data_IF_974087762563
#
_entry.id   IF_974087762563
#
_cell.length_a   1.000
_cell.length_b   1.000
_cell.length_c   1.000
_cell.angle_alpha   90.00
_cell.angle_beta   90.00
_cell.angle_gamma   90.00
#
_symmetry.space_group_name_H-M   'P 1'
#
loop_
_entity.id
_entity.type
_entity.pdbx_description
1 polymer ?
#
# COMPACT_ATOMS: atom_id res chain seq x y z
N UNK A 1 7.73 29.68 23.19
CA UNK A 1 7.16 28.48 24.19
C UNK A 1 7.87 27.56 23.97
N UNK A 2 8.80 26.93 25.21
CA UNK A 2 9.76 25.58 25.17
C UNK A 2 8.90 24.42 24.96
N UNK A 3 8.59 23.53 24.00
CA UNK A 3 7.67 22.25 24.47
C UNK A 3 9.00 21.68 25.35
N UNK A 4 8.29 21.02 26.23
CA UNK A 4 9.13 20.02 27.31
C UNK A 4 9.46 19.16 26.32
N UNK A 5 10.59 18.35 26.29
CA UNK A 5 10.79 17.44 25.34
C UNK A 5 10.11 15.90 25.92
N UNK A 6 8.86 15.46 25.19
CA UNK A 6 8.39 14.52 25.72
C UNK A 6 9.07 13.30 25.26
N UNK A 7 9.12 12.28 26.27
CA UNK A 7 9.80 10.87 25.90
C UNK A 7 8.94 10.03 25.11
N UNK A 8 9.04 10.22 23.90
CA UNK A 8 8.53 9.46 22.88
C UNK A 8 8.95 7.99 22.71
N UNK A 9 7.71 7.18 22.66
CA UNK A 9 8.06 5.36 22.02
C UNK A 9 8.87 5.68 21.12
N UNK A 10 8.90 4.25 20.81
CA UNK A 10 9.38 3.62 19.75
C UNK A 10 9.61 4.36 18.11
N UNK A 11 8.39 4.18 17.97
CA UNK A 11 6.84 4.84 16.97
C UNK A 11 6.94 6.02 17.20
N UNK A 12 7.35 7.11 17.82
CA UNK A 12 7.76 8.18 17.96
C UNK A 12 6.26 8.66 18.24
N UNK A 13 5.38 9.28 16.87
CA UNK A 13 4.09 10.45 16.47
C UNK A 13 3.40 9.33 15.93
N UNK A 14 3.62 7.83 15.37
CA UNK A 14 2.91 6.86 14.67
C UNK A 14 2.03 6.08 15.42
N UNK A 15 1.81 5.56 15.10
CA UNK A 15 0.59 4.37 15.57
C UNK A 15 1.56 3.00 15.97
N UNK A 16 2.12 2.70 16.84
CA UNK A 16 2.65 1.37 17.20
C UNK A 16 1.83 0.26 16.43
N UNK A 17 0.74 -0.08 16.71
CA UNK A 17 -0.12 -1.14 16.50
C UNK A 17 -0.19 -1.17 14.75
N UNK A 18 -0.89 0.13 14.53
CA UNK A 18 -1.02 0.15 12.96
C UNK A 18 0.04 -0.53 12.17
N UNK A 19 1.64 0.09 12.71
CA UNK A 19 2.17 0.09 12.37
C UNK A 19 2.78 -1.52 12.53
N UNK A 20 2.18 -2.31 13.04
CA UNK A 20 2.56 -3.57 13.90
C UNK A 20 1.65 -4.59 12.84
N UNK A 21 0.19 -4.22 12.96
CA UNK A 21 -0.43 -5.16 12.58
C UNK A 21 -1.22 -5.12 10.73
N UNK A 22 -0.37 -3.44 10.19
CA UNK A 22 -1.12 -3.33 8.86
C UNK A 22 -0.20 -2.80 8.08
N UNK A 23 1.23 -2.29 8.71
CA UNK A 23 2.60 -2.34 8.14
C UNK A 23 2.29 -0.85 7.38
N UNK A 24 2.13 -0.23 7.98
CA UNK A 24 1.56 1.20 7.86
C UNK A 24 1.79 2.28 8.40
N UNK A 25 2.60 3.64 8.48
CA UNK A 25 3.05 4.59 9.03
C UNK A 25 1.68 5.48 9.21
N UNK A 26 0.51 5.14 10.09
CA UNK A 26 -0.41 6.13 10.60
C UNK A 26 -0.18 6.67 11.39
N UNK A 27 -0.35 8.61 11.20
CA UNK A 27 -0.05 9.28 12.62
C UNK A 27 -0.92 8.70 13.50
N UNK A 28 -0.42 8.85 14.83
CA UNK A 28 -0.92 8.87 16.13
C UNK A 28 -2.32 9.91 16.86
N UNK A 29 -3.12 10.19 17.08
CA UNK A 29 -3.58 11.40 18.04
C UNK A 29 -3.06 11.40 19.32
N UNK A 30 -3.20 12.88 19.62
CA UNK A 30 -2.71 12.84 21.00
C UNK A 30 -4.02 12.70 22.09
N UNK A 31 -5.20 12.93 21.52
CA UNK A 31 -6.37 12.56 22.35
C UNK A 31 -6.18 10.66 22.77
N UNK A 32 -5.35 10.07 21.88
CA UNK A 32 -5.69 8.30 22.08
C UNK A 32 -3.98 8.31 22.67
N UNK A 33 -3.37 9.03 23.42
CA UNK A 33 -1.96 8.70 23.88
C UNK A 33 -2.46 7.92 25.44
N UNK A 34 -1.23 6.50 25.49
CA UNK A 34 -1.00 6.19 26.79
C UNK A 34 0.21 5.72 26.40
N UNK A 35 1.25 5.92 28.42
CA UNK A 35 2.29 6.09 28.55
C UNK A 35 2.88 4.74 28.95
N UNK A 36 3.80 3.73 28.59
CA UNK A 36 4.44 2.95 28.40
C UNK A 36 6.16 2.76 28.70
N UNK A 37 6.26 1.64 30.18
CA UNK A 37 7.93 1.80 30.20
C UNK A 37 8.24 3.39 30.30
N UNK A 38 7.53 4.69 30.61
CA UNK A 38 8.02 5.71 30.67
C UNK A 38 7.88 6.51 29.55
N UNK A 39 7.67 5.99 28.44
CA UNK A 39 7.55 6.37 27.02
C UNK A 39 6.07 6.57 26.95
N UNK A 40 6.24 7.92 26.04
CA UNK A 40 4.55 8.04 25.41
C UNK A 40 4.38 7.87 23.75
N UNK A 41 3.28 6.54 23.59
CA UNK A 41 2.82 6.40 22.54
C UNK A 41 1.61 7.32 22.23
N UNK A 42 1.52 6.96 20.70
CA UNK A 42 0.04 8.04 19.97
C UNK A 42 -0.90 6.81 19.05
N UNK A 43 -1.59 6.90 19.18
CA UNK A 43 -2.99 5.88 17.87
C UNK A 43 -3.66 6.75 17.51
N UNK A 44 -4.05 5.98 16.18
CA UNK A 44 -5.05 6.45 15.20
C UNK A 44 -5.95 6.39 16.13
N UNK A 45 -6.84 5.07 16.67
CA UNK A 45 -8.11 5.11 16.77
C UNK A 45 -8.34 4.50 18.44
N UNK A 46 -8.73 4.86 19.26
CA UNK A 46 -9.21 4.06 20.42
C UNK A 46 -8.90 2.52 20.71
N UNK A 47 -9.28 2.27 19.91
CA UNK A 47 -9.53 0.41 19.64
C UNK A 47 -8.13 -0.11 19.33
N UNK A 48 -7.23 0.84 19.02
CA UNK A 48 -5.81 0.44 18.99
C UNK A 48 -4.61 0.94 20.21
N UNK A 49 -5.57 2.02 20.86
CA UNK A 49 -4.99 2.50 21.96
C UNK A 49 -5.32 1.09 22.91
N UNK A 50 -6.93 0.59 23.14
CA UNK A 50 -6.62 -0.51 23.84
C UNK A 50 -6.06 -1.71 23.25
N UNK A 51 -5.77 -2.55 22.46
CA UNK A 51 -4.97 -3.48 22.26
C UNK A 51 -3.73 -3.39 22.70
N UNK A 52 -3.33 -2.25 22.31
CA UNK A 52 -2.15 -1.53 22.84
C UNK A 52 -1.69 -1.66 24.67
N UNK A 53 -2.44 -1.44 25.34
CA UNK A 53 -2.72 -1.82 26.69
C UNK A 53 -2.67 -3.27 27.19
N UNK A 54 -3.54 -3.85 26.49
CA UNK A 54 -3.61 -5.43 26.46
C UNK A 54 -2.60 -6.51 26.19
N UNK A 55 -1.28 -6.21 25.47
CA UNK A 55 -0.61 -6.64 25.03
C UNK A 55 0.87 -5.54 24.70
N UNK A 56 1.07 -4.76 25.18
CA UNK A 56 2.24 -4.04 24.80
C UNK A 56 3.83 -4.13 24.54
N UNK A 57 3.93 -5.15 24.81
CA UNK A 57 5.09 -6.04 24.29
C UNK A 57 5.23 -6.23 23.22
N UNK A 58 4.48 -6.97 22.29
CA UNK A 58 4.07 -7.36 21.01
C UNK A 58 4.38 -5.97 19.73
N UNK A 59 3.89 -4.31 20.62
CA UNK A 59 3.86 -3.64 19.89
C UNK A 59 5.40 -2.42 20.03
N UNK A 60 6.06 -2.84 21.22
CA UNK A 60 7.49 -1.77 21.05
C UNK A 60 8.65 -2.31 20.95
N UNK A 61 9.13 -1.69 20.34
CA UNK A 61 11.49 -2.42 20.04
C UNK A 61 11.16 -3.02 21.02
N UNK A 62 11.76 -4.17 20.62
CA UNK A 62 12.58 -5.17 21.97
C UNK A 62 14.10 -4.93 21.71
N UNK A 63 14.93 -5.92 21.18
CA UNK A 63 16.09 -5.82 20.51
C UNK A 63 16.21 -5.39 19.29
N UNK A 64 15.54 -5.19 18.40
CA UNK A 64 15.57 -4.44 17.10
C UNK A 64 14.61 -3.60 16.51
N UNK A 65 14.89 -2.78 16.25
CA UNK A 65 13.92 -1.17 16.08
C UNK A 65 12.99 -2.17 14.91
N UNK A 66 12.24 -0.95 15.20
CA UNK A 66 10.68 -1.08 14.27
C UNK A 66 11.00 -0.78 12.90
N UNK A 67 10.57 -2.02 12.20
CA UNK A 67 11.03 -1.93 10.55
C UNK A 67 9.58 -0.98 9.94
N UNK A 68 10.21 0.09 8.95
CA UNK A 68 9.60 1.14 8.52
C UNK A 68 9.21 0.16 7.11
N UNK A 69 7.73 0.74 6.60
CA UNK A 69 7.39 -0.15 5.58
C UNK A 69 8.15 0.23 4.73
N UNK A 70 7.92 -0.53 3.35
CA UNK A 70 8.27 0.54 1.90
C UNK A 70 7.79 1.61 1.61
N UNK A 71 8.67 2.28 1.12
CA UNK A 71 8.37 3.62 0.40
C UNK A 71 7.16 3.70 -0.94
N UNK A 72 6.39 3.92 -0.55
CA UNK A 72 5.25 4.19 -1.84
C UNK A 72 5.24 5.08 -2.49
N UNK A 73 5.50 5.60 -3.84
CA UNK A 73 5.33 7.07 -4.30
C UNK A 73 4.69 6.74 -5.67
N UNK A 74 3.56 7.50 -5.49
CA UNK A 74 2.59 8.18 -6.95
C UNK A 74 3.01 9.62 -7.43
N UNK A 75 3.48 9.27 -8.77
CA UNK A 75 3.92 10.24 -9.64
C UNK A 75 2.87 10.86 -10.76
N UNK A 76 1.94 11.97 -10.04
CA UNK A 76 0.72 12.69 -11.04
C UNK A 76 1.41 13.71 -11.39
N UNK A 77 0.53 14.21 -12.42
CA UNK A 77 0.69 15.67 -13.56
C UNK A 77 0.46 15.19 -14.92
N UNK A 78 0.30 16.34 -15.47
CA UNK A 78 -0.22 16.71 -17.06
C UNK A 78 0.04 15.28 -17.65
N UNK A 79 -0.63 15.15 -19.13
CA UNK A 79 -0.22 14.24 -19.61
C UNK A 79 1.21 14.96 -20.68
N UNK A 80 2.15 13.89 -21.08
CA UNK A 80 3.64 14.03 -21.72
C UNK A 80 4.52 14.63 -20.74
N UNK A 81 4.44 15.22 -19.35
CA UNK A 81 4.80 15.88 -18.09
C UNK A 81 6.17 14.78 -17.68
N UNK A 82 6.83 13.34 -18.80
CA UNK A 82 7.63 13.07 -18.26
C UNK A 82 7.46 12.35 -16.95
N UNK A 83 6.65 11.66 -16.06
CA UNK A 83 6.13 10.99 -14.85
C UNK A 83 6.79 9.64 -15.34
N UNK A 84 6.70 9.35 -16.45
CA UNK A 84 7.09 7.43 -16.42
C UNK A 84 8.91 7.45 -16.35
N UNK A 85 9.29 8.66 -16.97
CA UNK A 85 10.65 8.57 -17.14
C UNK A 85 11.38 8.88 -15.68
N UNK A 86 11.20 10.31 -15.28
CA UNK A 86 11.31 10.30 -13.93
C UNK A 86 10.90 9.07 -12.80
N UNK A 87 9.98 8.39 -12.68
CA UNK A 87 9.59 7.61 -12.19
C UNK A 87 10.83 6.69 -12.19
N UNK A 88 10.86 5.98 -13.58
CA UNK A 88 11.99 5.36 -13.82
C UNK A 88 13.15 5.52 -13.13
N UNK A 89 13.75 6.78 -13.56
CA UNK A 89 15.00 7.40 -12.75
C UNK A 89 14.92 7.28 -11.30
N UNK A 90 13.75 7.46 -11.04
CA UNK A 90 13.88 7.28 -8.89
C UNK A 90 14.24 6.13 -8.49
N UNK A 91 13.35 5.14 -9.38
CA UNK A 91 13.67 3.82 -9.56
C UNK A 91 14.55 2.96 -8.93
N UNK A 92 15.14 3.21 -10.25
CA UNK A 92 16.67 2.91 -10.44
C UNK A 92 17.58 3.33 -9.19
N UNK A 93 17.37 4.34 -9.04
CA UNK A 93 18.53 5.44 -8.35
C UNK A 93 18.03 5.02 -6.56
N UNK A 94 17.01 4.60 -6.52
CA UNK A 94 16.63 4.30 -4.64
C UNK A 94 16.42 2.71 -4.52
N UNK A 95 16.73 1.80 -5.67
CA UNK A 95 16.54 0.43 -5.86
C UNK A 95 14.98 -0.12 -4.96
N UNK A 96 14.03 0.73 -6.14
CA UNK A 96 12.94 0.59 -5.32
C UNK A 96 12.27 -0.24 -7.05
N UNK A 97 11.08 -1.08 -6.79
CA UNK A 97 10.22 -1.26 -7.74
C UNK A 97 9.05 -0.41 -8.72
N UNK A 98 9.34 -0.48 -10.05
CA UNK A 98 8.98 0.92 -10.86
C UNK A 98 7.45 -0.20 -11.57
N UNK A 99 6.61 0.46 -11.15
CA UNK A 99 4.95 0.16 -11.74
C UNK A 99 4.89 1.12 -12.45
N UNK A 100 4.57 0.34 -14.13
CA UNK A 100 4.05 1.57 -15.22
C UNK A 100 2.88 1.19 -14.97
N UNK A 101 2.41 1.94 -14.45
CA UNK A 101 0.66 2.28 -14.07
C UNK A 101 -0.32 2.10 -15.13
N UNK A 102 0.07 2.91 -16.18
CA UNK A 102 -0.71 2.62 -16.92
C UNK A 102 -0.83 1.15 -17.60
N UNK A 103 0.19 0.33 -17.98
CA UNK A 103 0.61 -1.13 -18.74
C UNK A 103 0.14 -1.79 -17.22
N UNK A 104 -0.06 -1.89 -16.12
CA UNK A 104 -1.17 -2.54 -15.19
C UNK A 104 -2.28 -2.51 -15.27
N UNK A 105 -2.44 -1.33 -15.46
CA UNK A 105 -4.23 -1.14 -15.32
C UNK A 105 -5.22 -1.73 -16.36
N UNK A 106 -4.03 -1.86 -18.06
CA UNK A 106 -4.46 -2.71 -18.93
C UNK A 106 -4.89 -3.94 -18.33
N UNK A 107 -3.67 -4.69 -17.92
CA UNK A 107 -3.64 -5.65 -17.99
C UNK A 107 -4.83 -6.34 -17.08
N UNK A 108 -5.24 -5.56 -15.87
CA UNK A 108 -6.25 -5.45 -15.24
C UNK A 108 -7.49 -5.80 -15.57
N UNK A 109 -7.68 -4.87 -16.91
CA UNK A 109 -8.82 -4.29 -17.72
C UNK A 109 -9.26 -5.16 -18.80
N UNK A 110 -7.94 -5.70 -19.54
CA UNK A 110 -8.40 -6.33 -20.81
C UNK A 110 -9.48 -7.60 -20.68
N UNK A 111 -9.34 -8.49 -19.47
CA UNK A 111 -10.19 -9.58 -19.65
C UNK A 111 -11.55 -9.11 -19.49
N UNK A 112 -11.99 -7.59 -18.58
CA UNK A 112 -13.14 -7.36 -18.74
C UNK A 112 -13.61 -6.68 -19.78
N UNK A 113 -13.07 -5.68 -20.76
CA UNK A 113 -12.92 -4.59 -21.67
C UNK A 113 -12.64 -5.33 -23.38
N UNK A 114 -12.03 -6.41 -22.97
CA UNK A 114 -11.49 -7.17 -23.99
C UNK A 114 -10.82 -6.62 -25.24
N UNK A 115 -10.38 -4.83 -24.81
CA UNK A 115 -9.75 -3.87 -25.86
C UNK A 115 -9.12 -3.09 -24.88
N UNK A 116 -7.85 -2.72 -25.19
CA UNK A 116 -7.14 -1.78 -24.36
C UNK A 116 -8.54 -0.35 -24.65
N UNK A 117 -7.92 0.30 -23.28
CA UNK A 117 -8.92 1.57 -23.44
C UNK A 117 -8.43 2.86 -23.07
N UNK A 118 -8.71 3.81 -23.65
CA UNK A 118 -7.95 5.08 -22.89
C UNK A 118 -7.53 5.98 -23.94
N UNK A 119 -7.60 7.07 -23.99
CA UNK A 119 -7.44 8.05 -25.00
C UNK A 119 -6.13 8.09 -26.08
N UNK A 120 -5.22 7.30 -25.80
CA UNK A 120 -4.25 6.51 -26.89
C UNK A 120 -4.69 5.13 -27.62
N UNK A 121 -6.09 4.80 -27.12
CA UNK A 121 -6.41 3.73 -27.73
C UNK A 121 -7.64 3.65 -28.52
N UNK A 122 -8.59 4.58 -28.35
CA UNK A 122 -9.76 4.96 -28.63
C UNK A 122 -10.34 5.01 -30.19
N UNK A 123 -8.86 5.31 -31.03
CA UNK A 123 -8.85 5.62 -32.16
C UNK A 123 -8.47 3.94 -32.84
N UNK A 124 -8.35 2.28 -32.20
CA UNK A 124 -7.99 1.72 -32.62
C UNK A 124 -9.40 0.78 -32.65
N UNK A 125 -10.29 0.72 -33.86
CA UNK A 125 -11.22 -0.31 -34.12
C UNK A 125 -11.16 -1.41 -34.22
N UNK A 126 -9.90 -2.40 -34.19
CA UNK A 126 -9.27 -3.65 -34.68
C UNK A 126 -9.86 -4.04 -33.77
N UNK A 127 -10.79 -5.48 -34.20
CA UNK A 127 -11.42 -6.41 -33.74
C UNK A 127 -10.48 -7.68 -33.34
N UNK A 128 -10.58 -8.69 -32.40
CA UNK A 128 -9.83 -9.82 -31.36
C UNK A 128 -8.92 -10.17 -32.05
N UNK A 129 -7.62 -10.71 -31.35
CA UNK A 129 -7.14 -11.42 -32.04
C UNK A 129 -7.41 -13.19 -31.11
N UNK A 130 -8.01 -13.71 -32.07
CA UNK A 130 -8.76 -15.64 -31.27
C UNK A 130 -7.77 -16.06 -30.47
N UNK A 131 -6.54 -15.70 -29.88
CA UNK A 131 -5.31 -16.36 -29.50
C UNK A 131 -5.56 -15.57 -27.47
N UNK A 132 -6.56 -14.72 -27.64
CA UNK A 132 -6.78 -14.44 -26.64
C UNK A 132 -7.99 -15.03 -25.59
N UNK A 133 -9.19 -15.50 -26.58
CA UNK A 133 -10.10 -15.75 -25.90
C UNK A 133 -10.01 -17.61 -25.16
N UNK A 134 -9.01 -18.13 -25.54
CA UNK A 134 -8.56 -19.47 -24.68
C UNK A 134 -7.97 -19.24 -23.50
N UNK A 135 -7.46 -18.19 -23.09
CA UNK A 135 -6.82 -17.23 -21.91
C UNK A 135 -7.80 -17.13 -20.86
N UNK A 136 -8.90 -16.77 -21.34
CA UNK A 136 -9.79 -16.49 -20.38
C UNK A 136 -10.71 -17.28 -19.88
N UNK A 137 -10.94 -18.05 -21.17
CA UNK A 137 -11.39 -19.87 -20.63
C UNK A 137 -10.56 -20.04 -19.89
N UNK A 138 -9.61 -19.82 -19.23
CA UNK A 138 -8.61 -20.98 -18.66
C UNK A 138 -8.23 -20.27 -17.19
N UNK A 139 -8.81 -19.01 -17.29
CA UNK A 139 -8.35 -18.19 -15.46
C UNK A 139 -10.05 -18.20 -15.02
N UNK A 140 -11.34 -18.55 -15.99
CA UNK A 140 -12.62 -18.20 -15.23
C UNK A 140 -12.78 -19.50 -14.67
N UNK A 141 -12.05 -20.62 -15.31
CA UNK A 141 -12.17 -21.99 -14.84
C UNK A 141 -11.43 -21.88 -13.35
N UNK A 142 -10.30 -21.36 -13.23
CA UNK A 142 -9.80 -21.97 -12.15
C UNK A 142 -10.32 -20.46 -10.92
N UNK A 143 -11.14 -19.38 -11.46
CA UNK A 143 -11.79 -18.82 -10.19
C UNK A 143 -13.11 -19.65 -9.76
N UNK A 144 -13.37 -20.30 -10.37
CA UNK A 144 -14.74 -21.56 -10.43
C UNK A 144 -14.69 -23.02 -9.64
N UNK A 145 -13.52 -23.00 -9.85
CA UNK A 145 -12.91 -24.22 -9.04
C UNK A 145 -12.20 -23.50 -7.76
N UNK A 146 -12.00 -22.30 -7.27
CA UNK A 146 -11.41 -22.15 -5.83
C UNK A 146 -12.76 -21.82 -4.77
N UNK A 147 -13.72 -21.21 -5.35
CA UNK A 147 -15.02 -21.34 -4.86
C UNK A 147 -15.79 -22.19 -4.45
N UNK A 148 -16.07 -23.33 -5.12
CA UNK A 148 -16.59 -24.65 -4.67
C UNK A 148 -15.95 -25.64 -3.55
N UNK A 149 -14.21 -24.99 -3.38
CA UNK A 149 -13.41 -25.95 -2.27
C UNK A 149 -13.61 -25.09 -0.83
N UNK A 150 -14.39 -24.29 -0.97
CA UNK A 150 -14.53 -22.93 0.51
C UNK A 150 -16.12 -23.05 1.30
N UNK A 151 -16.92 -23.54 0.20
CA UNK A 151 -17.97 -24.66 0.77
C UNK A 151 -18.45 -25.29 1.63
#
# INVERSE_FOLDING_TARGET
IKQKKRHMGDAKHFCPVSLKENFVLCPGLQEYAAKYKEKIYYFSTPEYKDKFLENPENYVAHSEPLQAPPLRVCLLGTHGAGKTTCGRQVANKLGIFHIQFEEYLQELLLPKTKRKVGPSFDEDHNEIPEELEDFSQAITKTETEKTKQVI
#
